data_IF_104972267127
#
_entry.id   IF_104972267127
#
_cell.length_a   1.000
_cell.length_b   1.000
_cell.length_c   1.000
_cell.angle_alpha   90.00
_cell.angle_beta   90.00
_cell.angle_gamma   90.00
#
_symmetry.space_group_name_H-M   'P 1'
#
loop_
_entity.id
_entity.type
_entity.pdbx_description
1 polymer ?
#
# COMPACT_ATOMS: atom_id res chain seq x y z
N UNK A 1 -15.75 -2.40 1.33
CA UNK A 1 -14.96 -1.90 -0.21
C UNK A 1 -15.78 -0.22 0.08
N UNK A 2 -17.13 -0.54 0.73
CA UNK A 2 -18.05 1.07 0.96
C UNK A 2 -17.62 1.89 1.74
N UNK A 3 -16.89 1.36 2.94
CA UNK A 3 -16.42 2.07 3.85
C UNK A 3 -15.39 2.80 3.10
N UNK A 4 -14.22 2.40 2.36
CA UNK A 4 -12.89 3.05 1.21
C UNK A 4 -13.57 3.76 0.17
N UNK A 5 -14.99 3.66 -0.05
CA UNK A 5 -15.47 4.46 -1.22
C UNK A 5 -16.31 5.67 -0.80
N UNK A 6 -16.48 5.40 0.34
CA UNK A 6 -17.28 6.55 1.63
C UNK A 6 -15.87 7.81 1.70
N UNK A 7 -15.15 7.46 2.18
CA UNK A 7 -13.75 7.77 2.68
C UNK A 7 -13.16 8.89 1.92
N UNK A 8 -12.82 8.39 0.55
CA UNK A 8 -12.30 8.79 -1.08
C UNK A 8 -13.12 9.76 -1.47
N UNK A 9 -14.30 9.56 -1.79
CA UNK A 9 -15.38 10.35 -1.61
C UNK A 9 -15.48 11.77 -1.37
N UNK A 10 -15.54 11.24 0.05
CA UNK A 10 -15.23 12.33 1.21
C UNK A 10 -14.13 13.46 1.31
N UNK A 11 -12.98 12.95 1.18
CA UNK A 11 -11.64 13.48 0.58
C UNK A 11 -12.02 14.28 -0.08
N UNK A 12 -12.40 13.54 -1.75
CA UNK A 12 -11.94 14.43 -2.55
C UNK A 12 -13.03 15.85 -2.48
N UNK A 13 -14.63 15.78 -2.08
CA UNK A 13 -15.23 17.03 -1.84
C UNK A 13 -14.67 17.62 -1.42
N UNK A 14 -14.12 17.33 0.19
CA UNK A 14 -13.51 18.21 1.18
C UNK A 14 -12.24 19.50 0.44
N UNK A 15 -11.55 18.57 -0.81
CA UNK A 15 -10.78 19.62 -1.53
C UNK A 15 -10.76 20.07 -2.15
N UNK A 16 -11.82 19.71 -3.07
CA UNK A 16 -12.52 20.48 -4.20
C UNK A 16 -13.22 21.71 -3.53
N UNK A 17 -13.89 21.66 -1.86
CA UNK A 17 -14.60 23.14 -1.50
C UNK A 17 -13.26 23.86 -1.12
N UNK A 18 -12.24 23.18 -0.47
CA UNK A 18 -11.18 24.31 0.30
C UNK A 18 -10.42 24.96 -1.19
N UNK A 19 -10.59 24.06 -2.61
CA UNK A 19 -9.42 24.62 -3.93
C UNK A 19 -10.39 24.77 -4.76
N UNK A 20 -10.50 26.24 -5.58
CA UNK A 20 -11.28 25.92 -6.55
C UNK A 20 -9.89 25.60 -7.94
N UNK A 21 -10.59 24.50 -8.57
CA UNK A 21 -9.79 23.83 -9.65
C UNK A 21 -9.40 24.47 -10.48
N UNK A 22 -9.11 25.49 -10.95
CA UNK A 22 -8.55 26.62 -11.64
C UNK A 22 -6.81 26.55 -11.24
N UNK A 23 -7.07 26.90 -9.86
CA UNK A 23 -5.77 26.59 -9.05
C UNK A 23 -4.84 25.62 -8.67
N UNK A 24 -5.11 24.40 -8.57
CA UNK A 24 -4.58 23.25 -8.44
C UNK A 24 -3.64 22.88 -9.10
N UNK A 25 -2.13 23.10 -8.74
CA UNK A 25 -0.77 22.45 -8.99
C UNK A 25 -1.08 20.30 -8.97
N UNK A 26 -0.36 19.76 -9.62
CA UNK A 26 -0.24 18.59 -9.56
C UNK A 26 0.62 18.18 -8.40
N UNK A 27 1.62 19.20 -7.62
CA UNK A 27 2.65 18.89 -6.47
C UNK A 27 1.56 19.30 -5.37
N UNK A 28 0.37 19.51 -5.05
CA UNK A 28 0.05 20.12 -4.58
C UNK A 28 -1.07 19.05 -3.46
N UNK A 29 -0.68 18.54 -2.26
CA UNK A 29 -1.27 17.66 -1.78
C UNK A 29 -2.25 18.01 -0.63
N UNK A 30 -3.21 17.22 -0.09
CA UNK A 30 -4.61 17.66 0.95
C UNK A 30 -3.75 18.06 1.89
N UNK A 31 -2.92 17.61 2.46
CA UNK A 31 -1.87 18.84 3.21
C UNK A 31 -1.56 20.07 3.02
N UNK A 32 -1.18 20.94 2.14
CA UNK A 32 -0.78 21.79 1.20
C UNK A 32 -2.09 22.81 1.11
N UNK A 33 -3.36 22.38 0.65
CA UNK A 33 -4.39 22.42 0.54
C UNK A 33 -5.59 22.91 1.81
N UNK A 34 -5.05 22.26 3.17
CA UNK A 34 -5.02 23.05 4.73
C UNK A 34 -4.03 24.35 5.27
N UNK A 35 -2.96 24.11 4.38
CA UNK A 35 -1.92 25.24 4.71
C UNK A 35 -2.32 26.88 4.32
N UNK A 36 -2.91 26.86 3.08
CA UNK A 36 -3.16 27.61 2.36
C UNK A 36 -4.51 28.43 2.74
N UNK A 37 -5.57 27.64 4.07
CA UNK A 37 -6.53 27.93 4.91
C UNK A 37 -6.30 28.32 5.84
N UNK A 38 -4.93 28.38 6.33
CA UNK A 38 -4.30 28.97 7.44
C UNK A 38 -4.33 27.81 8.97
N UNK A 39 -4.43 26.54 8.19
CA UNK A 39 -5.11 25.21 9.36
C UNK A 39 -3.61 24.64 9.32
N UNK A 40 -2.35 25.33 9.67
CA UNK A 40 -1.27 24.76 10.46
C UNK A 40 -0.97 23.45 10.88
N UNK A 41 -2.04 23.36 12.03
CA UNK A 41 -2.19 22.27 12.81
C UNK A 41 -2.14 21.00 12.38
N UNK A 42 -3.66 21.33 11.05
CA UNK A 42 -3.98 19.66 10.64
C UNK A 42 -3.16 19.56 9.34
N UNK A 43 -2.02 20.31 8.53
CA UNK A 43 -1.37 19.77 7.77
C UNK A 43 -0.24 19.12 8.73
N UNK A 44 0.46 19.62 9.82
CA UNK A 44 1.56 18.23 10.67
C UNK A 44 0.82 16.74 10.70
N UNK A 45 -0.57 17.35 11.36
CA UNK A 45 -0.98 15.83 11.92
C UNK A 45 -1.37 15.19 10.63
N UNK A 46 -1.73 15.68 9.23
CA UNK A 46 -2.08 14.79 7.90
C UNK A 46 -0.43 14.44 7.43
N UNK A 47 0.52 15.15 7.75
CA UNK A 47 1.75 14.32 7.18
C UNK A 47 2.40 13.45 7.94
N UNK A 48 2.27 13.42 9.27
CA UNK A 48 2.69 12.17 9.77
C UNK A 48 1.99 10.98 9.95
N UNK A 49 0.41 11.20 9.48
CA UNK A 49 -0.26 9.85 9.35
C UNK A 49 -0.06 9.74 7.84
N UNK A 50 -0.07 10.43 7.15
CA UNK A 50 0.73 10.01 5.14
C UNK A 50 1.63 9.01 5.70
N UNK A 51 2.69 9.58 6.07
CA UNK A 51 4.33 8.64 6.03
C UNK A 51 3.74 7.49 6.84
N UNK A 52 3.53 7.74 7.86
CA UNK A 52 2.77 5.97 9.06
C UNK A 52 1.93 4.97 8.25
N UNK A 53 1.14 5.72 6.99
CA UNK A 53 0.22 4.71 6.17
C UNK A 53 0.71 4.39 5.07
N UNK A 54 1.70 5.57 4.20
CA UNK A 54 2.70 4.80 3.32
C UNK A 54 3.30 3.61 3.48
N UNK A 55 3.96 3.77 4.52
CA UNK A 55 5.10 2.68 5.63
C UNK A 55 4.65 1.47 5.63
N UNK A 56 3.25 1.47 6.01
CA UNK A 56 2.79 0.18 6.01
C UNK A 56 1.93 -0.41 5.12
N UNK A 57 1.87 0.31 4.16
CA UNK A 57 1.44 -0.12 3.07
C UNK A 57 2.78 -0.79 2.13
N UNK A 58 3.40 -0.18 2.14
CA UNK A 58 4.65 -0.39 1.32
C UNK A 58 5.91 -1.66 2.20
N UNK A 59 5.40 -2.05 3.45
CA UNK A 59 5.77 -3.33 3.86
C UNK A 59 4.98 -4.33 3.63
N UNK A 60 3.35 -4.07 3.66
CA UNK A 60 2.28 -5.44 3.31
C UNK A 60 2.55 -5.25 1.60
N UNK A 61 2.94 -4.56 1.00
CA UNK A 61 3.29 -4.70 -0.63
C UNK A 61 4.26 -5.85 -0.51
N UNK A 62 5.37 -5.52 0.01
CA UNK A 62 6.54 -6.65 0.03
C UNK A 62 6.37 -7.57 0.54
N UNK A 63 5.72 -7.73 1.47
CA UNK A 63 5.40 -9.50 2.28
C UNK A 63 4.17 -10.36 0.84
N UNK A 64 3.44 -9.32 0.57
CA UNK A 64 2.07 -9.48 -0.76
C UNK A 64 3.11 -10.46 -1.53
N UNK A 65 4.38 -9.73 -2.11
CA UNK A 65 4.80 -10.06 -3.68
C UNK A 65 5.78 -11.55 -2.83
N UNK A 66 6.42 -11.77 -1.49
CA UNK A 66 6.81 -12.58 -1.38
C UNK A 66 6.29 -13.55 -1.55
N UNK A 67 5.06 -13.60 -1.09
CA UNK A 67 3.83 -14.72 -1.00
C UNK A 67 3.93 -14.47 -2.08
N UNK A 68 3.06 -14.10 -3.43
CA UNK A 68 2.96 -15.12 -4.35
C UNK A 68 4.25 -15.49 -4.84
N UNK A 69 5.68 -15.17 -4.70
CA UNK A 69 6.69 -15.35 -5.47
C UNK A 69 7.11 -16.66 -4.60
N UNK A 70 6.50 -17.33 -3.63
CA UNK A 70 6.82 -18.70 -3.24
C UNK A 70 5.28 -19.54 -3.93
N UNK A 71 4.62 -19.15 -3.92
CA UNK A 71 2.91 -19.65 -4.60
C UNK A 71 3.56 -19.66 -6.35
N UNK A 72 4.18 -19.43 -6.97
CA UNK A 72 4.94 -19.27 -8.55
C UNK A 72 6.18 -20.15 -8.19
N UNK A 73 6.97 -20.00 -7.45
CA UNK A 73 7.81 -21.54 -7.37
C UNK A 73 7.32 -22.95 -7.00
N UNK A 74 6.13 -22.96 -6.38
CA UNK A 74 5.62 -24.12 -5.82
C UNK A 74 5.41 -24.20 -7.48
N UNK A 75 4.49 -23.25 -7.85
CA UNK A 75 3.63 -23.53 -9.53
C UNK A 75 5.10 -24.07 -10.69
N UNK A 76 6.51 -23.66 -9.83
CA UNK A 76 7.51 -23.93 -11.35
C UNK A 76 7.88 -22.76 -12.04
N UNK A 77 7.06 -21.70 -11.92
CA UNK A 77 7.16 -20.95 -12.87
C UNK A 77 8.87 -19.92 -12.55
N UNK A 78 9.01 -19.80 -11.37
CA UNK A 78 10.77 -18.67 -11.45
C UNK A 78 11.28 -19.28 -10.49
N UNK A 79 12.39 -19.73 -10.85
CA UNK A 79 13.97 -19.95 -10.70
C UNK A 79 13.80 -20.62 -9.25
N UNK A 80 13.89 -22.03 -9.74
CA UNK A 80 14.07 -23.17 -7.94
C UNK A 80 15.08 -22.55 -6.86
N UNK A 81 16.02 -21.55 -7.66
CA UNK A 81 17.41 -20.85 -6.71
C UNK A 81 16.23 -20.16 -5.00
N UNK A 82 15.03 -19.63 -5.06
CA UNK A 82 14.53 -19.17 -4.14
C UNK A 82 13.57 -20.41 -3.49
N UNK A 83 13.56 -22.02 -4.06
CA UNK A 83 13.25 -22.99 -3.53
C UNK A 83 13.79 -23.74 -2.96
N UNK A 84 15.15 -23.32 -2.61
CA UNK A 84 16.22 -24.17 -1.41
C UNK A 84 15.98 -23.40 -0.43
N UNK A 85 15.04 -23.45 0.13
CA UNK A 85 14.84 -22.95 1.77
C UNK A 85 15.41 -24.68 2.32
N UNK A 86 17.04 -24.34 3.22
CA UNK A 86 17.34 -25.41 3.85
C UNK A 86 16.71 -25.70 5.25
N UNK A 87 16.91 -27.27 5.18
CA UNK A 87 16.44 -28.27 5.86
C UNK A 87 16.20 -28.33 7.88
N UNK A 88 15.74 -27.60 7.88
CA UNK A 88 16.12 -27.22 9.55
C UNK A 88 14.22 -26.74 10.50
N UNK A 89 13.07 -26.23 9.20
CA UNK A 89 12.15 -26.08 10.13
C UNK A 89 11.09 -25.64 8.57
N UNK A 90 10.13 -26.76 8.47
CA UNK A 90 8.72 -26.88 7.92
C UNK A 90 8.87 -26.48 6.22
N UNK A 91 9.57 -27.17 6.00
CA UNK A 91 9.37 -27.62 4.23
C UNK A 91 7.87 -28.63 4.16
N UNK A 92 6.62 -28.25 3.59
CA UNK A 92 5.52 -29.34 3.51
C UNK A 92 6.07 -30.04 2.06
N UNK A 93 6.07 -31.59 2.32
CA UNK A 93 7.03 -32.47 1.65
C UNK A 93 5.74 -32.73 0.55
N UNK A 94 5.52 -32.08 -0.26
CA UNK A 94 4.89 -32.10 -1.67
C UNK A 94 5.44 -33.30 -2.75
N UNK A 95 6.24 -34.37 -1.95
CA UNK A 95 6.22 -35.34 -2.96
C UNK A 95 6.41 -36.95 -2.63
N UNK A 96 4.90 -37.66 -2.66
CA UNK A 96 4.83 -39.03 -2.35
C UNK A 96 3.11 -38.90 -3.29
N UNK A 97 3.37 -39.46 -4.34
CA UNK A 97 2.15 -40.68 -4.98
C UNK A 97 1.13 -39.73 -5.70
N UNK A 98 1.40 -39.59 -7.30
CA UNK A 98 0.29 -39.85 -7.93
C UNK A 98 0.81 -40.01 -9.38
N UNK A 99 1.29 -41.43 -9.99
CA UNK A 99 0.99 -41.66 -11.35
C UNK A 99 -0.07 -41.56 -12.23
#
# INVERSE_FOLDING_TARGET
MLTVTALYTGVAACLTLLRNWTQITITDGFPEAMNYNGLYWAQYMMSIGAMCGMTTVSVVTLYTAVRAALSMAEDGLICSLFANISKKTQVKHASRYRT
#
